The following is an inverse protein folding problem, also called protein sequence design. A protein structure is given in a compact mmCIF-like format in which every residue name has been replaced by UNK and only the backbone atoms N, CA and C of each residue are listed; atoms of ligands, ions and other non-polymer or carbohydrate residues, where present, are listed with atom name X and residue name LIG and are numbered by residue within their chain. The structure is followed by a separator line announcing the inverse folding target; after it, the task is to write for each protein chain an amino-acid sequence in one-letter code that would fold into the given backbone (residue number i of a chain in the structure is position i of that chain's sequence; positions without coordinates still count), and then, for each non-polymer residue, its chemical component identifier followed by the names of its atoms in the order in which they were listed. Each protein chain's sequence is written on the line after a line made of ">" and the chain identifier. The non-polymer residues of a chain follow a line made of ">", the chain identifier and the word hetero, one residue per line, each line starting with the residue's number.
data_IF_652957012901
#
_entry.id   IF_652957012901
#
_cell.length_a   1.000
_cell.length_b   1.000
_cell.length_c   1.000
_cell.angle_alpha   90.00
_cell.angle_beta   90.00
_cell.angle_gamma   90.00
#
_symmetry.space_group_name_H-M   'P 1'
#
loop_
_entity.id
_entity.type
_entity.pdbx_description
1 polymer ?
#
# COMPACT_ATOMS: atom_id res chain seq x y z
N UNK A 1 -49.37 70.70 26.44
CA UNK A 1 -49.99 69.51 24.79
C UNK A 1 -49.53 70.35 23.53
N UNK A 2 -48.11 69.27 23.55
CA UNK A 2 -47.76 69.86 22.22
C UNK A 2 -47.24 68.45 21.76
N UNK A 3 -47.73 68.62 20.51
CA UNK A 3 -47.29 67.35 19.72
C UNK A 3 -46.01 67.33 19.08
N UNK A 4 -45.03 66.58 18.60
CA UNK A 4 -44.34 66.24 17.98
C UNK A 4 -44.73 65.22 16.78
N UNK A 5 -44.02 65.44 15.79
CA UNK A 5 -44.51 64.83 14.31
C UNK A 5 -43.42 63.82 13.90
N UNK A 6 -43.86 62.84 13.64
CA UNK A 6 -43.69 60.94 13.76
C UNK A 6 -42.95 61.25 12.29
N UNK A 7 -41.49 61.28 12.46
CA UNK A 7 -40.46 61.25 10.74
C UNK A 7 -40.46 59.95 10.70
N UNK A 8 -41.00 59.38 9.42
CA UNK A 8 -40.92 58.10 8.88
C UNK A 8 -39.41 57.90 8.01
N UNK A 9 -39.05 56.93 9.00
CA UNK A 9 -37.49 56.88 8.62
C UNK A 9 -37.35 55.91 6.88
N UNK A 10 -37.48 56.41 5.99
CA UNK A 10 -37.52 55.69 4.65
C UNK A 10 -35.92 54.75 4.58
N UNK A 11 -36.30 53.57 4.24
CA UNK A 11 -35.70 52.46 4.14
C UNK A 11 -34.30 52.49 2.63
N UNK A 12 -33.39 53.29 3.60
CA UNK A 12 -32.26 53.44 2.86
C UNK A 12 -30.55 52.94 2.59
N UNK A 13 -31.03 52.13 3.97
CA UNK A 13 -30.04 51.48 4.73
C UNK A 13 -29.89 50.23 4.43
N UNK A 14 -30.96 49.61 3.46
CA UNK A 14 -30.35 47.91 2.95
C UNK A 14 -29.99 47.36 1.93
N UNK A 15 -29.76 48.21 0.86
CA UNK A 15 -29.09 47.80 -0.42
C UNK A 15 -27.91 47.46 -0.26
N UNK A 16 -27.12 48.34 0.41
CA UNK A 16 -25.89 47.58 0.19
C UNK A 16 -25.35 46.63 1.14
N UNK A 17 -26.08 46.06 1.58
CA UNK A 17 -25.80 44.38 2.50
C UNK A 17 -26.29 43.44 1.58
N UNK A 18 -27.10 43.67 0.56
CA UNK A 18 -27.59 42.61 -0.75
C UNK A 18 -26.83 42.30 -1.71
N UNK A 19 -26.23 43.41 -1.72
CA UNK A 19 -25.41 43.22 -3.23
C UNK A 19 -24.01 42.59 -2.80
N UNK A 20 -23.79 42.84 -1.54
CA UNK A 20 -22.37 42.61 -0.68
C UNK A 20 -22.61 41.28 -0.72
N UNK A 21 -23.49 40.49 -0.08
CA UNK A 21 -23.89 39.06 0.06
C UNK A 21 -23.79 38.35 -1.19
N UNK A 22 -24.70 39.15 -2.42
CA UNK A 22 -24.88 38.79 -3.85
C UNK A 22 -23.15 38.43 -4.30
N UNK A 23 -22.29 39.62 -4.06
CA UNK A 23 -20.91 39.76 -4.53
C UNK A 23 -20.39 38.18 -3.87
N UNK A 24 -20.53 38.30 -2.68
CA UNK A 24 -19.80 37.00 -1.76
C UNK A 24 -20.41 35.52 -2.31
N UNK A 25 -21.56 35.41 -2.51
CA UNK A 25 -22.04 34.12 -3.38
C UNK A 25 -21.27 34.24 -4.72
N UNK A 26 -21.50 34.97 -5.77
CA UNK A 26 -20.53 34.89 -6.87
C UNK A 26 -19.34 34.60 -6.97
N UNK A 27 -18.51 34.97 -5.86
CA UNK A 27 -17.32 34.61 -5.78
C UNK A 27 -16.79 33.25 -5.21
N UNK A 28 -17.70 32.95 -4.18
CA UNK A 28 -18.05 31.08 -4.42
C UNK A 28 -18.10 30.40 -5.12
N UNK A 29 -19.06 30.63 -5.91
CA UNK A 29 -19.00 30.15 -7.13
C UNK A 29 -17.70 29.82 -8.33
N UNK A 30 -17.12 30.80 -8.03
CA UNK A 30 -15.82 31.09 -8.60
C UNK A 30 -14.57 30.08 -7.90
N UNK A 31 -14.64 30.02 -7.33
CA UNK A 31 -13.57 29.17 -6.04
C UNK A 31 -14.03 27.43 -6.09
N UNK A 32 -14.58 27.27 -6.81
CA UNK A 32 -14.28 25.36 -7.15
C UNK A 32 -12.82 25.56 -7.65
N UNK A 33 -11.87 24.89 -6.48
CA UNK A 33 -10.79 24.38 -7.65
C UNK A 33 -11.33 23.05 -8.51
N UNK A 34 -11.27 23.82 -9.68
CA UNK A 34 -11.40 22.71 -10.92
C UNK A 34 -10.34 21.59 -10.45
N UNK A 35 -11.34 20.48 -10.11
CA UNK A 35 -10.32 19.06 -10.26
C UNK A 35 -10.23 19.22 -11.50
N UNK A 36 -9.10 19.37 -12.12
CA UNK A 36 -8.44 19.04 -13.53
C UNK A 36 -7.92 17.79 -13.10
N UNK A 37 -9.04 16.74 -13.60
CA UNK A 37 -8.26 15.23 -14.34
C UNK A 37 -7.81 15.56 -14.99
N UNK A 38 -6.74 15.74 -14.81
CA UNK A 38 -5.34 15.27 -15.44
C UNK A 38 -5.80 13.49 -16.10
N UNK A 39 -6.08 13.31 -17.51
CA UNK A 39 -6.35 12.14 -17.81
C UNK A 39 -5.41 10.96 -17.30
N UNK A 40 -6.30 10.11 -16.37
CA UNK A 40 -5.13 9.15 -16.00
C UNK A 40 -4.32 8.28 -16.94
N UNK A 41 -2.54 8.36 -16.58
CA UNK A 41 -2.03 8.17 -18.10
C UNK A 41 -2.15 6.54 -17.69
N UNK A 42 -2.58 6.02 -18.80
CA UNK A 42 -2.67 4.40 -18.69
C UNK A 42 -0.89 3.54 -19.22
N UNK A 43 -0.99 3.41 -18.29
CA UNK A 43 0.65 2.29 -18.76
C UNK A 43 0.47 1.14 -18.85
N UNK A 44 -0.36 0.93 -19.69
CA UNK A 44 -0.86 -0.31 -20.19
C UNK A 44 0.11 -0.95 -21.34
N UNK A 45 0.53 0.19 -22.35
CA UNK A 45 1.53 0.12 -23.47
C UNK A 45 2.53 -0.01 -22.63
N UNK A 46 3.09 -0.03 -21.89
CA UNK A 46 4.52 0.04 -20.73
C UNK A 46 4.34 -1.13 -19.91
N UNK A 47 3.31 -1.62 -19.67
CA UNK A 47 3.76 -3.02 -19.02
C UNK A 47 3.32 -3.74 -19.71
N UNK A 48 3.01 -3.72 -21.47
CA UNK A 48 2.91 -4.77 -22.34
C UNK A 48 4.65 -4.97 -22.78
N UNK A 49 4.81 -4.10 -23.00
CA UNK A 49 6.38 -3.74 -23.62
C UNK A 49 6.99 -4.88 -22.58
N UNK A 50 7.32 -4.69 -21.07
CA UNK A 50 7.91 -5.34 -19.91
C UNK A 50 7.54 -6.51 -20.19
N UNK A 51 6.25 -6.81 -19.77
CA UNK A 51 6.30 -8.61 -19.90
C UNK A 51 6.62 -9.34 -21.27
N UNK A 52 6.40 -8.68 -22.92
CA UNK A 52 7.34 -9.04 -23.62
C UNK A 52 8.54 -9.29 -23.63
N UNK A 53 9.45 -8.14 -23.18
CA UNK A 53 11.18 -8.38 -22.74
C UNK A 53 11.22 -9.58 -21.96
N UNK A 54 10.23 -9.90 -20.65
CA UNK A 54 10.15 -11.20 -19.68
C UNK A 54 9.94 -12.28 -20.33
N UNK A 55 9.04 -12.55 -21.18
CA UNK A 55 8.20 -13.38 -21.33
C UNK A 55 8.75 -14.26 -23.30
N UNK A 56 8.50 -13.50 -23.85
CA UNK A 56 9.30 -13.69 -25.04
C UNK A 56 10.81 -13.42 -25.09
N UNK A 57 11.37 -12.25 -25.17
CA UNK A 57 12.74 -11.73 -25.36
C UNK A 57 13.97 -12.23 -24.47
N UNK A 58 13.31 -12.72 -22.92
CA UNK A 58 14.24 -13.18 -21.78
C UNK A 58 15.21 -12.42 -21.53
N UNK A 59 14.89 -11.19 -21.50
CA UNK A 59 15.99 -9.58 -21.26
C UNK A 59 15.73 -9.17 -19.80
N UNK A 60 15.90 -9.67 -19.16
CA UNK A 60 15.17 -9.53 -17.49
C UNK A 60 15.61 -7.96 -16.52
N UNK A 61 17.00 -7.70 -17.29
CA UNK A 61 17.80 -6.50 -16.86
C UNK A 61 17.28 -5.42 -17.66
N UNK A 62 16.87 -5.83 -18.75
CA UNK A 62 16.51 -4.99 -19.45
C UNK A 62 15.12 -4.53 -19.20
N UNK A 63 14.17 -5.39 -18.93
CA UNK A 63 12.43 -5.43 -18.22
C UNK A 63 12.86 -4.40 -16.63
N UNK A 64 13.65 -4.82 -16.22
CA UNK A 64 14.13 -4.05 -14.75
C UNK A 64 14.57 -2.68 -15.38
N UNK A 65 15.37 -2.43 -16.07
CA UNK A 65 15.69 -1.01 -16.57
C UNK A 65 14.52 -0.03 -16.34
N UNK A 66 13.39 -0.73 -17.80
CA UNK A 66 11.66 -0.02 -18.40
C UNK A 66 11.28 0.10 -16.71
N UNK A 67 11.41 -1.15 -16.06
CA UNK A 67 10.30 -0.93 -14.70
C UNK A 67 10.49 -0.20 -13.84
N UNK A 68 11.97 0.71 -13.65
CA UNK A 68 12.50 1.76 -12.86
C UNK A 68 12.14 2.98 -13.62
N UNK A 69 11.98 2.57 -14.68
CA UNK A 69 11.46 4.49 -15.71
C UNK A 69 9.69 4.57 -14.89
N UNK A 70 9.22 3.50 -15.44
CA UNK A 70 7.49 3.25 -14.56
C UNK A 70 7.49 3.92 -13.60
N UNK A 71 8.16 3.19 -12.23
CA UNK A 71 8.21 3.75 -10.90
C UNK A 71 8.42 5.19 -10.60
N UNK A 72 9.66 5.63 -11.38
CA UNK A 72 9.99 6.74 -11.44
C UNK A 72 8.52 7.75 -11.70
N UNK A 73 8.34 7.44 -12.70
CA UNK A 73 6.75 8.33 -13.14
C UNK A 73 5.45 7.85 -12.30
N UNK A 74 5.10 7.15 -12.10
CA UNK A 74 4.06 6.57 -11.03
C UNK A 74 4.60 7.79 -9.61
N UNK A 75 5.31 7.67 -9.43
CA UNK A 75 6.51 8.19 -8.22
C UNK A 75 5.68 9.44 -8.07
N UNK A 76 5.85 10.10 -9.52
CA UNK A 76 5.87 11.89 -10.06
C UNK A 76 4.29 12.07 -10.02
N UNK A 77 3.66 11.38 -10.79
CA UNK A 77 2.02 11.12 -10.85
C UNK A 77 1.11 10.86 -9.79
N UNK A 78 1.95 10.81 -8.50
CA UNK A 78 1.05 9.71 -7.21
C UNK A 78 0.10 8.50 -7.84
N UNK A 79 0.61 7.54 -8.29
CA UNK A 79 -0.06 6.82 -9.21
C UNK A 79 0.13 5.52 -7.88
N UNK A 80 -0.58 5.56 -6.86
CA UNK A 80 0.22 4.06 -5.55
C UNK A 80 0.29 2.80 -6.23
N UNK A 81 -1.46 2.84 -7.33
CA UNK A 81 -0.84 0.94 -7.58
C UNK A 81 -0.26 0.84 -8.62
N UNK A 82 0.46 1.94 -9.56
CA UNK A 82 1.53 1.68 -10.17
C UNK A 82 3.01 1.27 -9.80
N UNK A 83 3.34 2.33 -9.01
CA UNK A 83 4.55 2.09 -7.76
C UNK A 83 4.44 1.15 -7.20
N UNK A 84 3.12 0.17 -6.45
CA UNK A 84 3.37 -0.91 -5.63
C UNK A 84 3.67 -1.89 -6.91
N UNK A 85 2.71 -1.99 -8.08
CA UNK A 85 3.14 -3.06 -8.83
C UNK A 85 4.65 -3.04 -9.59
N UNK A 86 5.71 -1.61 -9.93
CA UNK A 86 6.59 -1.64 -9.98
C UNK A 86 7.26 -2.39 -9.21
N UNK A 87 7.55 -1.57 -8.12
CA UNK A 87 8.38 -2.19 -6.86
C UNK A 87 8.16 -4.20 -6.60
N UNK A 88 6.96 -4.88 -6.50
CA UNK A 88 6.93 -5.96 -7.24
C UNK A 88 7.43 -6.43 -8.19
N UNK A 89 7.41 -6.22 -9.41
CA UNK A 89 8.27 -6.31 -10.83
C UNK A 89 9.46 -6.16 -10.51
N UNK A 90 10.16 -4.80 -10.18
CA UNK A 90 11.65 -5.17 -9.32
C UNK A 90 12.43 -6.17 -8.68
N UNK A 91 11.21 -6.57 -7.90
CA UNK A 91 11.68 -7.56 -6.73
C UNK A 91 11.75 -8.92 -7.51
N UNK A 92 10.90 -9.04 -8.20
CA UNK A 92 10.59 -10.56 -9.19
C UNK A 92 11.86 -10.72 -10.31
N UNK A 93 12.20 -9.57 -10.51
CA UNK A 93 13.28 -9.35 -11.72
C UNK A 93 14.72 -9.33 -11.38
N UNK A 94 14.92 -8.65 -10.11
CA UNK A 94 16.15 -8.62 -8.96
C UNK A 94 16.69 -10.27 -8.31
N UNK A 95 15.20 -10.98 -8.40
CA UNK A 95 15.59 -12.36 -8.20
C UNK A 95 16.05 -13.78 -9.51
N UNK A 96 15.58 -13.33 -10.22
CA UNK A 96 16.60 -13.96 -11.54
C UNK A 96 17.91 -13.80 -11.74
N UNK A 97 18.60 -12.47 -11.62
CA UNK A 97 19.59 -11.70 -11.71
C UNK A 97 20.70 -11.99 -10.87
N UNK A 98 20.36 -12.02 -9.42
CA UNK A 98 21.75 -12.00 -8.06
C UNK A 98 21.29 -12.87 -7.01
N UNK A 99 22.96 -13.44 -6.69
CA UNK A 99 22.66 -14.34 -6.14
C UNK A 99 22.05 -14.35 -4.14
N UNK A 100 22.00 -12.53 -3.85
CA UNK A 100 21.38 -12.24 -2.57
C UNK A 100 20.35 -11.22 -2.66
N UNK A 101 19.25 -11.97 -3.02
CA UNK A 101 18.48 -10.87 -3.53
C UNK A 101 16.92 -10.30 -2.82
N UNK A 102 17.22 -11.84 -1.23
CA UNK A 102 16.48 -11.13 -0.42
C UNK A 102 16.17 -9.89 0.11
N UNK A 103 17.14 -10.41 0.95
CA UNK A 103 17.82 -8.65 1.80
C UNK A 103 17.82 -7.20 1.07
N UNK A 104 17.96 -7.38 0.02
CA UNK A 104 17.79 -5.87 -1.51
C UNK A 104 16.47 -5.80 -1.39
N UNK A 105 15.77 -6.83 -1.72
CA UNK A 105 13.75 -6.70 -1.53
C UNK A 105 13.23 -6.41 -0.15
N UNK A 106 14.19 -6.80 0.59
CA UNK A 106 13.29 -5.88 2.17
C UNK A 106 13.63 -4.42 2.34
N UNK A 107 14.74 -4.04 1.92
CA UNK A 107 15.06 -2.73 2.17
C UNK A 107 14.35 -1.76 1.12
N UNK A 108 13.97 -2.68 -0.38
CA UNK A 108 13.50 -1.34 -1.10
C UNK A 108 12.24 -1.41 -0.25
N UNK A 109 11.46 -2.70 -0.07
CA UNK A 109 10.00 -2.32 0.51
C UNK A 109 10.03 -2.01 1.94
N UNK A 110 10.60 -1.80 2.52
CA UNK A 110 11.21 -1.20 3.97
C UNK A 110 11.17 0.62 3.33
N UNK A 111 11.79 0.99 2.79
CA UNK A 111 12.06 2.71 2.16
C UNK A 111 10.71 2.95 1.42
N UNK A 112 10.20 2.32 0.74
CA UNK A 112 8.50 2.67 0.16
C UNK A 112 7.61 2.74 1.97
N UNK A 113 7.59 1.62 2.99
CA UNK A 113 7.02 2.23 3.93
C UNK A 113 6.99 3.28 4.82
N UNK A 114 8.67 3.32 4.72
CA UNK A 114 9.48 4.55 5.39
C UNK A 114 8.08 6.04 4.63
N UNK A 115 7.63 6.26 3.58
CA UNK A 115 7.53 7.46 2.64
C UNK A 115 5.81 7.53 2.45
N UNK A 116 5.48 5.88 2.31
CA UNK A 116 4.22 6.22 1.92
C UNK A 116 3.23 6.37 3.01
N UNK A 117 2.02 6.19 2.72
CA UNK A 117 0.60 6.89 3.27
C UNK A 117 -0.23 5.61 3.37
N UNK A 118 -1.06 5.43 4.12
CA UNK A 118 -2.61 4.72 4.43
C UNK A 118 -3.08 5.30 2.54
N UNK A 119 -3.35 4.17 2.28
CA UNK A 119 -3.80 2.31 2.66
C UNK A 119 -2.28 2.11 1.34
N UNK A 120 -1.65 2.28 1.12
CA UNK A 120 -0.09 1.73 0.71
C UNK A 120 0.41 1.19 1.49
N UNK A 121 0.81 1.66 2.67
CA UNK A 121 1.61 1.16 3.67
C UNK A 121 0.99 -0.25 4.40
N UNK A 122 -0.07 -0.02 4.21
CA UNK A 122 -0.79 -1.56 4.79
C UNK A 122 -0.56 -2.40 3.69
N UNK A 123 -0.39 -2.21 2.63
CA UNK A 123 -0.24 -3.14 1.40
C UNK A 123 1.24 -3.51 1.32
N UNK A 124 2.15 -2.78 1.63
CA UNK A 124 3.35 -2.89 1.52
C UNK A 124 3.77 -3.70 2.82
N UNK A 125 3.31 -3.48 3.84
CA UNK A 125 3.49 -4.31 5.06
C UNK A 125 3.03 -6.05 5.05
N UNK A 126 1.86 -5.75 4.40
CA UNK A 126 1.44 -7.21 3.98
C UNK A 126 2.23 -8.02 2.46
N UNK A 127 3.41 -7.26 1.57
CA UNK A 127 3.90 -7.51 0.98
C UNK A 127 5.33 -8.12 1.63
N UNK A 128 5.67 -7.17 2.43
CA UNK A 128 6.95 -7.57 2.94
C UNK A 128 6.54 -8.44 3.98
N UNK A 129 5.34 -8.99 4.53
CA UNK A 129 5.17 -10.54 5.58
C UNK A 129 5.48 -11.59 4.66
N UNK A 130 4.79 -11.07 2.82
CA UNK A 130 5.30 -12.22 2.28
C UNK A 130 6.64 -12.48 1.79
N UNK A 131 7.28 -11.58 1.58
CA UNK A 131 9.18 -11.92 1.95
C UNK A 131 9.50 -12.48 2.46
N UNK A 132 9.27 -11.72 3.62
CA UNK A 132 10.04 -12.62 5.13
C UNK A 132 9.56 -14.03 4.70
N UNK A 133 8.80 -14.52 4.54
CA UNK A 133 7.71 -15.80 4.57
C UNK A 133 8.10 -16.75 3.56
N UNK A 134 8.40 -16.00 2.40
CA UNK A 134 9.21 -16.55 1.40
C UNK A 134 10.64 -16.97 1.64
N UNK A 135 11.30 -16.01 1.87
CA UNK A 135 12.81 -16.43 2.56
C UNK A 135 12.69 -17.75 3.61
N UNK A 136 11.99 -17.54 4.71
CA UNK A 136 11.52 -18.89 5.42
C UNK A 136 11.39 -20.00 4.95
N UNK A 137 10.60 -20.01 4.12
CA UNK A 137 10.16 -21.41 3.19
C UNK A 137 11.52 -21.79 2.38
N UNK A 138 12.15 -21.03 1.81
CA UNK A 138 13.42 -21.69 1.01
C UNK A 138 14.47 -21.93 1.80
N UNK A 139 14.66 -21.27 3.23
CA UNK A 139 15.70 -21.79 4.26
C UNK A 139 15.47 -22.57 5.31
N UNK A 140 14.38 -22.91 5.28
CA UNK A 140 12.96 -23.85 6.79
C UNK A 140 14.02 -24.71 7.38
N UNK A 141 14.65 -25.31 6.63
CA UNK A 141 15.64 -26.82 7.24
C UNK A 141 16.84 -26.30 7.84
N UNK A 142 17.80 -25.04 7.26
CA UNK A 142 18.31 -24.67 7.77
C UNK A 142 18.32 -23.62 9.39
N UNK A 143 17.26 -23.11 9.00
CA UNK A 143 16.49 -22.36 10.11
C UNK A 143 16.19 -22.86 11.73
N UNK A 144 15.37 -24.49 10.88
CA UNK A 144 15.04 -24.78 12.40
C UNK A 144 16.20 -25.41 13.03
N UNK A 145 17.27 -26.01 12.61
CA UNK A 145 18.30 -26.64 13.13
C UNK A 145 19.23 -25.50 14.15
N UNK A 146 18.93 -24.34 13.91
CA UNK A 146 19.49 -23.12 14.25
C UNK A 146 19.25 -22.45 15.56
N UNK A 147 19.86 -23.10 16.69
CA UNK A 147 19.38 -22.23 17.89
C UNK A 147 19.50 -21.00 17.89
N UNK A 148 19.61 -20.16 18.48
CA UNK A 148 19.84 -18.82 19.38
C UNK A 148 20.89 -18.61 19.42
N UNK A 149 21.33 -17.11 18.32
CA UNK A 149 22.58 -17.13 18.07
C UNK A 149 23.16 -16.18 19.16
N UNK A 150 24.18 -16.27 20.20
CA UNK A 150 25.01 -15.43 20.75
C UNK A 150 25.16 -13.98 20.18
N UNK A 151 25.39 -13.83 18.73
CA UNK A 151 25.65 -12.84 17.77
C UNK A 151 24.59 -12.48 16.94
N UNK A 152 23.39 -12.43 17.73
CA UNK A 152 21.99 -11.92 16.49
C UNK A 152 22.07 -10.05 16.15
N UNK A 153 22.27 -10.20 14.79
CA UNK A 153 21.90 -8.46 14.26
C UNK A 153 20.52 -9.05 13.49
N UNK A 154 20.15 -7.80 14.28
CA UNK A 154 18.92 -7.81 13.70
C UNK A 154 18.59 -7.57 12.44
N UNK A 155 19.78 -6.45 11.36
CA UNK A 155 19.75 -6.11 10.36
C UNK A 155 20.29 -7.55 9.44
N UNK A 156 20.72 -8.44 10.16
CA UNK A 156 21.08 -9.63 8.99
C UNK A 156 20.14 -10.87 9.36
N UNK A 157 18.82 -10.95 8.52
CA UNK A 157 18.22 -12.47 8.38
C UNK A 157 18.78 -13.25 8.09
N UNK A 158 20.09 -13.63 7.83
CA UNK A 158 21.10 -14.87 7.66
C UNK A 158 21.50 -15.42 8.83
N UNK A 159 21.08 -14.32 10.08
CA UNK A 159 21.66 -14.73 11.54
C UNK A 159 20.15 -14.91 12.16
N UNK A 160 18.89 -15.18 11.56
CA UNK A 160 17.56 -15.19 12.43
C UNK A 160 17.26 -16.66 12.77
N UNK A 161 16.74 -16.62 13.55
CA UNK A 161 15.99 -17.94 13.75
C UNK A 161 14.74 -18.29 13.37
N UNK A 162 13.92 -19.30 13.13
CA UNK A 162 12.53 -19.72 12.74
C UNK A 162 11.47 -18.60 13.75
N UNK A 163 11.97 -18.71 14.51
CA UNK A 163 11.08 -18.03 15.69
C UNK A 163 11.48 -16.32 15.48
N UNK A 164 12.37 -15.97 14.78
CA UNK A 164 12.39 -14.44 14.63
C UNK A 164 11.75 -14.09 13.11
N UNK A 165 11.63 -15.19 12.28
CA UNK A 165 11.19 -14.79 10.88
C UNK A 165 9.22 -14.78 11.40
N UNK A 166 8.82 -15.82 12.30
CA UNK A 166 7.94 -15.90 12.38
C UNK A 166 6.84 -14.55 13.52
N UNK A 167 8.10 -14.34 14.46
CA UNK A 167 7.46 -12.68 14.64
C UNK A 167 7.43 -11.67 13.86
N UNK A 168 8.46 -11.50 12.65
CA UNK A 168 8.39 -10.39 12.04
C UNK A 168 7.34 -10.49 11.20
N UNK A 169 6.85 -11.77 10.33
CA UNK A 169 5.93 -11.89 9.94
C UNK A 169 4.41 -11.55 10.17
N UNK A 170 4.59 -12.09 11.31
CA UNK A 170 3.09 -11.36 12.20
C UNK A 170 2.92 -10.47 13.11
N UNK A 171 3.92 -9.48 13.12
CA UNK A 171 3.64 -7.98 13.10
C UNK A 171 3.57 -7.27 11.88
N UNK A 172 4.06 -8.12 10.68
CA UNK A 172 3.63 -7.00 10.11
C UNK A 172 2.65 -7.63 9.21
N UNK A 173 2.06 -8.65 9.43
CA UNK A 173 0.58 -8.95 9.10
C UNK A 173 -0.43 -8.30 9.99
N UNK A 174 -0.06 -8.11 11.14
CA UNK A 174 -0.93 -7.45 11.73
C UNK A 174 -0.86 -5.82 11.57
N UNK A 175 0.34 -5.39 11.61
CA UNK A 175 0.00 -4.18 10.99
C UNK A 175 -0.35 -3.81 9.55
N UNK A 176 -0.21 -4.97 8.58
CA UNK A 176 -1.38 -4.22 7.59
C UNK A 176 -2.58 -4.70 7.44
N UNK A 177 -3.11 -4.62 8.38
CA UNK A 177 -4.73 -4.71 9.07
C UNK A 177 -4.83 -3.74 10.10
N UNK A 178 -4.19 -3.33 10.69
CA UNK A 178 -4.23 -2.34 11.66
C UNK A 178 -5.21 -1.16 11.61
N UNK A 179 -5.40 -0.29 10.23
CA UNK A 179 -6.22 0.55 10.07
C UNK A 179 -7.09 0.47 9.57
N UNK A 180 -7.74 -0.33 9.91
CA UNK A 180 -9.30 -1.45 10.22
C UNK A 180 -10.11 -0.48 9.23
N UNK A 181 -10.70 0.90 10.01
CA UNK A 181 -12.03 1.55 9.19
C UNK A 181 -11.63 2.32 8.24
N UNK A 182 -10.28 2.63 7.68
CA UNK A 182 -9.70 3.13 6.17
C UNK A 182 -9.83 2.15 5.38
N UNK A 183 -9.40 1.16 5.88
CA UNK A 183 -9.22 -0.50 4.47
C UNK A 183 -10.49 -0.70 4.56
N UNK A 184 -11.76 -0.58 5.37
CA UNK A 184 -12.90 -0.97 5.07
C UNK A 184 -13.67 -0.15 4.25
N UNK A 185 -13.13 0.87 4.14
CA UNK A 185 -13.83 1.90 3.21
C UNK A 185 -12.95 1.81 1.61
N UNK A 186 -11.84 1.51 1.52
CA UNK A 186 -11.15 1.38 0.59
C UNK A 186 -11.69 0.30 -0.57
N UNK A 187 -11.96 0.54 -1.40
CA UNK A 187 -12.30 0.08 -2.69
C UNK A 187 -11.49 -1.07 -3.65
N UNK A 188 -10.94 -1.99 -3.16
CA UNK A 188 -10.17 -3.39 -4.01
C UNK A 188 -10.13 -3.02 -5.69
N UNK A 189 -11.11 -2.23 -6.48
CA UNK A 189 -11.07 -1.54 -7.51
C UNK A 189 -9.97 -0.77 -7.47
N UNK A 190 -9.68 0.08 -6.50
CA UNK A 190 -8.24 1.01 -7.05
C UNK A 190 -7.10 0.40 -7.21
N UNK A 191 -7.28 -1.17 -6.29
CA UNK A 191 -5.95 -1.50 -7.24
C UNK A 191 -5.72 -2.79 -8.33
N UNK A 192 -6.71 -2.44 -8.84
CA UNK A 192 -7.58 -3.56 -10.07
C UNK A 192 -6.06 -4.17 -10.63
N UNK A 193 -5.13 -3.72 -10.35
CA UNK A 193 -3.79 -3.66 -11.63
C UNK A 193 -2.84 -4.43 -11.07
N UNK A 194 -2.89 -4.82 -9.77
CA UNK A 194 -1.68 -5.40 -8.89
C UNK A 194 -2.67 -6.34 -7.80
N UNK A 195 -4.11 -6.66 -8.48
CA UNK A 195 -4.77 -8.02 -7.55
C UNK A 195 -5.11 -9.01 -8.64
N UNK A 196 -4.84 -10.16 -8.33
CA UNK A 196 -5.53 -11.45 -9.33
C UNK A 196 -6.64 -11.11 -9.01
N UNK A 197 -7.72 -10.97 -10.06
CA UNK A 197 -9.24 -11.41 -10.30
C UNK A 197 -9.69 -12.04 -10.08
N UNK A 198 -10.04 -13.32 -8.33
CA UNK A 198 -10.93 -13.96 -8.23
C UNK A 198 -12.61 -14.27 -8.98
N UNK A 199 -13.01 -14.98 -9.11
CA UNK A 199 -14.40 -15.38 -9.21
C UNK A 199 -15.32 -14.35 -8.05
N UNK A 200 -15.52 -14.47 -7.07
CA UNK A 200 -15.70 -13.86 -5.76
C UNK A 200 -15.91 -12.97 -5.48
N UNK A 201 -14.66 -11.91 -5.90
CA UNK A 201 -14.59 -10.89 -5.66
C UNK A 201 -15.56 -9.99 -4.78
N UNK A 202 -17.13 -9.79 -5.43
CA UNK A 202 -17.81 -9.23 -4.70
C UNK A 202 -18.20 -9.73 -2.82
N UNK A 203 -17.72 -10.85 -2.69
CA UNK A 203 -18.12 -11.34 -1.26
C UNK A 203 -16.75 -10.48 -0.39
N UNK A 204 -16.00 -9.81 -1.51
CA UNK A 204 -14.67 -9.18 -0.63
C UNK A 204 -14.46 -8.47 -1.39
N UNK A 205 -15.05 -6.85 -1.32
CA UNK A 205 -15.10 -5.60 -2.14
C UNK A 205 -14.14 -4.75 -1.65
N UNK A 206 -13.15 -5.02 -0.61
CA UNK A 206 -12.56 -4.11 0.15
C UNK A 206 -10.86 -4.68 0.62
N UNK A 207 -10.26 -3.86 0.27
CA UNK A 207 -9.00 -4.02 0.95
C UNK A 207 -8.75 -5.02 2.09
N UNK A 208 -9.59 -4.43 3.25
CA UNK A 208 -9.38 -5.14 4.39
C UNK A 208 -9.29 -6.29 4.37
N UNK A 209 -10.32 -6.51 3.52
CA UNK A 209 -10.89 -8.07 3.13
C UNK A 209 -9.71 -9.14 2.24
N UNK A 210 -8.95 -8.17 1.34
CA UNK A 210 -7.71 -8.66 1.03
C UNK A 210 -6.66 -9.01 2.20
N UNK A 211 -6.45 -8.07 2.81
CA UNK A 211 -5.26 -8.14 3.57
C UNK A 211 -5.32 -8.46 4.70
N UNK A 212 -6.90 -9.07 5.19
CA UNK A 212 -7.16 -9.72 6.26
C UNK A 212 -6.84 -11.35 6.10
N UNK A 213 -7.42 -11.80 4.74
CA UNK A 213 -7.82 -12.79 4.32
C UNK A 213 -6.06 -13.43 4.60
N UNK A 214 -5.01 -12.77 4.05
CA UNK A 214 -3.56 -13.00 4.22
C UNK A 214 -3.19 -13.41 4.85
N UNK A 215 -3.51 -12.17 5.89
CA UNK A 215 -3.16 -12.73 7.43
C UNK A 215 -3.68 -13.69 7.65
N UNK A 216 -4.98 -13.85 7.76
CA UNK A 216 -5.88 -15.27 8.18
C UNK A 216 -4.86 -16.18 7.19
N UNK A 217 -4.64 -16.50 6.42
CA UNK A 217 -4.24 -17.02 5.89
C UNK A 217 -3.02 -17.86 6.85
N UNK A 218 -1.80 -17.11 6.84
CA UNK A 218 -0.78 -16.81 7.59
C UNK A 218 -0.91 -17.39 9.41
N UNK A 219 -2.00 -17.21 9.67
CA UNK A 219 -2.41 -17.32 11.03
C UNK A 219 -2.82 -18.43 11.32
N UNK A 220 -3.53 -19.30 10.42
CA UNK A 220 -4.40 -20.24 10.46
C UNK A 220 -2.72 -21.52 9.84
N UNK A 221 -1.71 -21.11 9.53
CA UNK A 221 -0.50 -22.17 9.32
C UNK A 221 -0.38 -22.71 10.19
N UNK A 222 0.05 -23.69 10.29
CA UNK A 222 0.35 -25.11 11.50
C UNK A 222 1.93 -24.67 11.67
N UNK A 223 2.72 -23.96 10.67
CA UNK A 223 4.16 -23.98 10.57
C UNK A 223 4.76 -23.22 11.80
N UNK A 224 3.71 -22.10 12.52
CA UNK A 224 4.53 -21.51 13.46
C UNK A 224 4.45 -22.25 14.58
N UNK A 225 3.96 -22.93 14.71
CA UNK A 225 3.98 -24.78 15.80
C UNK A 225 4.79 -25.57 16.02
N UNK A 226 5.23 -25.71 14.94
CA UNK A 226 6.12 -26.42 14.52
C UNK A 226 7.71 -26.36 15.90
N UNK A 227 8.08 -25.61 15.99
CA UNK A 227 8.65 -25.36 17.23
C UNK A 227 8.46 -25.50 18.69
N UNK A 228 6.69 -26.05 18.62
CA UNK A 228 6.29 -25.36 20.18
C UNK A 228 6.50 -26.97 20.70
N UNK A 229 6.74 -27.32 22.02
CA UNK A 229 6.78 -28.35 22.71
C UNK A 229 5.24 -28.40 22.69
N UNK A 230 4.71 -29.76 23.02
CA UNK A 230 3.65 -30.07 22.87
C UNK A 230 2.12 -29.53 24.03
N UNK A 231 3.31 -29.43 25.04
CA UNK A 231 2.60 -28.76 26.46
C UNK A 231 2.42 -27.36 26.29
N UNK A 232 3.18 -26.84 25.47
CA UNK A 232 2.75 -25.22 25.27
C UNK A 232 1.56 -25.04 24.23
N UNK A 233 0.78 -25.64 23.80
CA UNK A 233 -0.32 -25.17 23.13
C UNK A 233 -1.43 -24.40 24.16
N UNK A 234 -1.45 -23.46 24.23
CA UNK A 234 -2.41 -22.31 25.34
C UNK A 234 -3.95 -22.71 24.35
N UNK A 235 -4.76 -23.10 24.97
CA UNK A 235 -5.96 -22.40 24.21
C UNK A 235 -6.65 -20.94 24.70
#
# INVERSE_FOLDING_TARGET
>A
MISLPCKKFNGMLMQPLKTLLSLVVLIHVFITPGYSQTPVKTYEKEWKKIDDLITKKKLPKTALTEVKKIYALAKKEKQDAQVIKAVVYMIGLQEETREENESEAIKEIEKEIAVAKEPVVSIFNSLLAGVYLNYFYQHRWQLYDRTETKQFKKEDIKTWTAADFHKKVSELYLQSIKNEKLLQQTRLKSFDEIILKGNVRHLRPTLYDLLAHRALDYFKSDERDIDKPAYAFEI
#
